data_IF_682542396990
#
_entry.id   IF_682542396990
#
_cell.length_a   1.000
_cell.length_b   1.000
_cell.length_c   1.000
_cell.angle_alpha   90.00
_cell.angle_beta   90.00
_cell.angle_gamma   90.00
#
_symmetry.space_group_name_H-M   'P 1'
#
loop_
_entity.id
_entity.type
_entity.pdbx_description
1 polymer ?
#
# COMPACT_ATOMS: atom_id res chain seq x y z
N UNK A 1 21.18 31.24 -16.35
CA UNK A 1 19.74 30.13 -16.61
C UNK A 1 20.36 28.60 -17.11
N UNK A 2 20.56 27.74 -16.68
CA UNK A 2 20.21 26.65 -17.26
C UNK A 2 18.49 25.97 -18.13
N UNK A 3 18.80 25.96 -19.50
CA UNK A 3 17.84 25.54 -19.92
C UNK A 3 17.58 24.09 -19.57
N UNK A 4 16.61 23.62 -18.57
CA UNK A 4 16.24 22.38 -18.16
C UNK A 4 15.91 21.75 -19.70
N UNK A 5 16.49 20.38 -20.39
CA UNK A 5 16.29 19.84 -21.37
C UNK A 5 15.27 19.22 -21.28
N UNK A 6 14.25 19.32 -21.83
CA UNK A 6 13.06 18.49 -21.90
C UNK A 6 13.18 17.60 -22.60
N UNK A 7 12.73 16.31 -22.30
CA UNK A 7 13.33 14.73 -22.61
C UNK A 7 12.29 14.51 -23.60
N UNK A 8 11.54 15.56 -24.36
CA UNK A 8 10.30 15.34 -25.51
C UNK A 8 11.29 14.54 -26.46
N UNK A 9 12.45 15.10 -26.74
CA UNK A 9 13.28 14.51 -27.99
C UNK A 9 13.83 13.17 -27.97
N UNK A 10 13.92 12.51 -26.78
CA UNK A 10 14.16 11.27 -25.96
C UNK A 10 12.88 9.88 -25.97
N UNK A 11 11.34 10.89 -26.07
CA UNK A 11 10.27 10.39 -25.89
C UNK A 11 10.29 9.18 -27.34
N UNK A 12 9.67 8.16 -27.18
CA UNK A 12 9.52 7.55 -28.51
C UNK A 12 9.14 7.60 -29.50
N UNK A 13 8.37 7.85 -30.80
CA UNK A 13 7.62 8.23 -31.16
C UNK A 13 6.44 7.45 -31.58
N UNK A 14 6.15 6.46 -30.75
CA UNK A 14 5.50 5.49 -31.02
C UNK A 14 5.14 5.08 -29.42
N UNK A 15 3.70 5.94 -28.90
CA UNK A 15 4.13 5.16 -27.17
C UNK A 15 3.78 3.18 -27.15
N UNK A 16 4.38 3.14 -25.97
CA UNK A 16 4.23 1.79 -25.42
C UNK A 16 3.09 1.29 -25.35
N UNK A 17 2.99 -0.10 -25.85
CA UNK A 17 1.48 -0.29 -25.40
C UNK A 17 1.47 -0.93 -23.76
N UNK A 18 0.97 0.21 -23.16
CA UNK A 18 1.53 -0.25 -21.36
C UNK A 18 -0.42 -0.78 -21.06
N UNK A 19 -1.05 -1.33 -22.07
CA UNK A 19 -2.08 -1.95 -21.55
C UNK A 19 -2.08 -3.20 -21.13
N UNK A 20 -1.04 -3.78 -22.48
CA UNK A 20 -1.05 -5.48 -22.22
C UNK A 20 0.73 -5.42 -21.23
N UNK A 21 1.48 -4.89 -20.99
CA UNK A 21 2.46 -5.04 -20.62
C UNK A 21 2.64 -4.74 -18.73
N UNK A 22 1.44 -3.99 -18.02
CA UNK A 22 1.49 -3.93 -16.95
C UNK A 22 1.18 -5.57 -16.38
N UNK A 23 1.83 -6.43 -15.59
CA UNK A 23 1.07 -6.85 -14.58
C UNK A 23 0.17 -6.23 -14.05
N UNK A 24 -1.17 -6.98 -13.40
CA UNK A 24 -2.38 -6.31 -12.64
C UNK A 24 -1.56 -5.76 -11.32
N UNK A 25 -2.16 -4.98 -10.86
CA UNK A 25 -1.51 -4.66 -9.53
C UNK A 25 -1.33 -5.76 -8.16
N UNK A 26 -2.51 -6.32 -8.27
CA UNK A 26 -2.30 -6.82 -7.47
C UNK A 26 -1.14 -8.24 -7.37
N UNK A 27 -0.93 -8.90 -9.39
CA UNK A 27 0.11 -9.46 -9.50
C UNK A 27 1.81 -8.89 -9.20
N UNK A 28 1.81 -7.41 -9.12
CA UNK A 28 2.72 -7.13 -8.97
C UNK A 28 3.26 -6.76 -7.38
N UNK A 29 1.90 -6.86 -6.89
CA UNK A 29 1.92 -6.68 -5.22
C UNK A 29 2.65 -7.97 -5.19
N UNK A 30 2.31 -9.36 -5.09
CA UNK A 30 2.51 -10.48 -4.82
C UNK A 30 4.06 -10.82 -5.66
N UNK A 31 4.62 -10.39 -6.45
CA UNK A 31 5.77 -10.22 -7.10
C UNK A 31 7.06 -9.23 -6.19
N UNK A 32 6.62 -7.95 -5.99
CA UNK A 32 7.38 -7.30 -5.15
C UNK A 32 7.80 -7.73 -3.85
N UNK A 33 6.61 -8.53 -3.29
CA UNK A 33 6.75 -8.37 -1.56
C UNK A 33 7.10 -10.06 -1.47
N UNK A 34 7.58 -10.86 -2.59
CA UNK A 34 7.75 -12.35 -2.29
C UNK A 34 9.05 -12.53 -1.63
N UNK A 35 8.83 -13.06 -0.31
CA UNK A 35 10.11 -13.35 0.17
C UNK A 35 10.27 -12.24 1.43
N UNK A 36 9.56 -11.27 1.44
CA UNK A 36 10.13 -10.10 2.61
C UNK A 36 9.73 -10.29 3.70
N UNK A 37 11.02 -10.32 4.69
CA UNK A 37 10.77 -10.33 6.00
C UNK A 37 9.84 -10.02 7.13
N UNK A 38 9.58 -8.70 6.65
CA UNK A 38 9.02 -7.87 7.29
C UNK A 38 7.26 -7.33 6.37
N UNK A 39 6.53 -8.17 5.91
CA UNK A 39 5.55 -8.36 5.03
C UNK A 39 4.94 -7.75 5.90
N UNK A 40 4.16 -8.48 7.49
CA UNK A 40 3.29 -8.03 8.18
C UNK A 40 3.83 -6.79 8.75
N UNK A 41 5.01 -6.53 9.05
CA UNK A 41 4.91 -4.63 10.25
C UNK A 41 4.75 -3.81 9.04
N UNK A 42 5.36 -4.17 7.92
CA UNK A 42 5.22 -3.48 6.47
C UNK A 42 3.51 -2.96 6.22
N UNK A 43 2.86 -3.75 6.33
CA UNK A 43 1.42 -4.26 6.46
C UNK A 43 0.79 -2.82 7.57
N UNK A 44 1.08 -3.31 9.12
CA UNK A 44 0.43 -2.89 10.05
C UNK A 44 1.08 -1.19 10.23
N UNK A 45 1.94 -0.80 9.52
CA UNK A 45 2.50 0.49 9.69
C UNK A 45 2.18 1.24 8.95
N UNK A 46 1.31 0.72 7.45
CA UNK A 46 0.63 1.56 6.63
C UNK A 46 -0.68 1.30 7.18
N UNK A 47 -1.34 0.57 7.52
CA UNK A 47 -2.95 0.35 8.26
C UNK A 47 -2.68 1.75 9.42
N UNK A 48 -1.86 1.85 10.16
CA UNK A 48 -1.52 2.74 11.54
C UNK A 48 -1.53 4.31 10.68
N UNK A 49 -0.32 4.37 10.05
CA UNK A 49 0.31 5.66 9.96
C UNK A 49 -0.84 6.49 9.01
N UNK A 50 -1.15 6.07 7.11
CA UNK A 50 -1.49 6.69 6.40
C UNK A 50 -2.99 5.98 5.83
N UNK A 51 -3.16 5.10 6.00
CA UNK A 51 -4.66 4.75 5.64
C UNK A 51 -4.65 4.32 4.42
N UNK A 52 -6.08 4.96 3.97
CA UNK A 52 -6.53 4.88 2.19
C UNK A 52 -5.64 5.88 1.85
N UNK A 53 -5.05 7.02 2.01
CA UNK A 53 -4.19 8.02 1.30
C UNK A 53 -3.30 7.76 0.52
N UNK A 54 -2.09 6.53 1.03
CA UNK A 54 -1.20 6.51 0.19
C UNK A 54 -1.71 5.43 -1.55
N UNK A 55 -0.58 5.26 -1.72
CA UNK A 55 -0.30 5.01 -2.85
C UNK A 55 0.41 3.81 -3.05
N UNK A 56 0.49 2.41 -3.86
CA UNK A 56 1.20 1.37 -4.25
C UNK A 56 1.16 0.13 -3.44
N UNK A 57 1.99 -0.63 -3.77
CA UNK A 57 2.07 -1.99 -2.64
C UNK A 57 2.97 -1.29 -1.16
N UNK A 58 1.93 -2.29 -0.42
CA UNK A 58 2.22 -2.67 1.34
C UNK A 58 1.85 -3.69 1.34
N UNK A 59 2.69 -4.49 2.13
CA UNK A 59 2.17 -5.48 2.79
C UNK A 59 1.59 -6.93 1.90
N UNK A 60 2.17 -6.82 0.51
CA UNK A 60 1.40 -7.74 -0.57
C UNK A 60 0.29 -6.99 -1.04
N UNK A 61 -0.38 -6.16 -0.68
CA UNK A 61 -1.62 -5.20 -0.76
C UNK A 61 -1.61 -4.48 -1.89
N UNK A 62 -2.22 -4.60 -3.00
CA UNK A 62 -2.09 -3.00 -3.68
C UNK A 62 -3.08 -2.53 -3.32
N UNK A 63 -3.34 -0.92 -3.68
CA UNK A 63 -4.18 -0.07 -2.99
C UNK A 63 -5.66 -0.24 -3.21
N UNK A 64 -5.98 -0.98 -4.06
CA UNK A 64 -7.79 -1.09 -3.92
C UNK A 64 -7.72 -2.23 -2.97
N UNK A 65 -7.03 -3.39 -2.71
CA UNK A 65 -6.93 -4.75 -1.98
C UNK A 65 -7.15 -3.73 -0.26
N UNK A 66 -5.96 -2.85 0.13
CA UNK A 66 -5.91 -2.16 1.16
C UNK A 66 -6.72 -0.96 1.43
N UNK A 67 -7.35 -0.54 0.77
CA UNK A 67 -8.50 0.19 0.99
C UNK A 67 -9.51 -0.14 1.37
N UNK A 68 -10.10 -1.67 0.92
CA UNK A 68 -10.75 -1.92 1.12
C UNK A 68 -10.56 -3.07 2.41
N UNK A 69 -9.21 -3.61 2.93
CA UNK A 69 -9.53 -4.15 3.88
C UNK A 69 -8.87 -2.93 5.69
N UNK A 70 -8.79 -1.68 5.07
CA UNK A 70 -8.54 -0.80 6.27
C UNK A 70 -10.17 -0.40 7.21
N UNK A 71 -10.92 -0.04 6.63
CA UNK A 71 -11.98 -0.20 7.43
C UNK A 71 -12.21 -1.20 8.41
N UNK A 72 -12.05 -2.78 7.92
CA UNK A 72 -12.35 -3.68 8.61
C UNK A 72 -11.18 -4.04 9.91
N UNK A 73 -9.84 -3.27 9.97
CA UNK A 73 -8.80 -3.45 10.53
C UNK A 73 -9.20 -2.68 11.70
N UNK A 74 -9.32 -1.62 11.25
CA UNK A 74 -10.27 -0.21 12.19
C UNK A 74 -10.92 -0.38 13.62
N UNK A 75 -11.81 -1.29 12.83
CA UNK A 75 -13.30 -1.89 13.66
C UNK A 75 -12.39 -3.03 14.70
N UNK A 76 -11.62 -3.96 14.19
CA UNK A 76 -11.29 -4.94 15.06
C UNK A 76 -10.18 -4.52 16.09
N UNK A 77 -9.50 -3.42 16.08
CA UNK A 77 -8.58 -2.29 16.79
C UNK A 77 -9.09 -1.53 17.75
N UNK A 78 -10.48 -1.29 17.24
CA UNK A 78 -10.97 -0.39 18.44
C UNK A 78 -11.44 -1.45 19.25
N UNK A 79 -12.08 -2.04 19.53
CA UNK A 79 -12.57 -3.49 19.86
C UNK A 79 -11.59 -4.33 20.61
N UNK A 80 -9.94 -3.88 20.57
CA UNK A 80 -9.11 -4.76 21.20
C UNK A 80 -8.70 -3.67 22.21
N UNK A 81 -8.67 -2.39 22.14
CA UNK A 81 -8.23 -0.92 23.00
C UNK A 81 -9.54 -1.05 23.75
N UNK A 82 -10.73 -1.43 23.77
CA UNK A 82 -11.77 -1.06 24.35
C UNK A 82 -11.80 -2.26 25.73
N UNK A 83 -10.90 -3.87 25.20
CA UNK A 83 -11.01 -4.09 26.10
C UNK A 83 -9.99 -4.47 27.16
N UNK A 84 -9.07 -3.87 26.46
CA UNK A 84 -7.93 -3.56 27.31
C UNK A 84 -8.10 -2.53 28.59
N UNK A 85 -8.69 -1.76 28.40
CA UNK A 85 -9.57 -1.04 29.20
C UNK A 85 -10.34 -1.09 30.09
N UNK A 86 -11.46 -2.03 30.04
CA UNK A 86 -12.22 -3.07 31.00
C UNK A 86 -11.51 -3.50 31.54
N UNK A 87 -10.56 -4.03 31.61
CA UNK A 87 -9.42 -5.40 32.06
C UNK A 87 -8.69 -4.57 32.92
N UNK A 88 -8.90 -3.20 32.78
CA UNK A 88 -7.55 -2.35 33.71
C UNK A 88 -8.37 -1.55 35.28
N UNK A 89 -9.58 -1.72 34.83
CA UNK A 89 -10.41 -1.14 35.86
C UNK A 89 -10.42 -2.01 37.55
N UNK A 90 -10.42 -3.34 37.72
CA UNK A 90 -10.56 -4.13 38.46
C UNK A 90 -9.23 -4.71 38.81
N UNK A 91 -8.45 -3.34 40.14
CA UNK A 91 -7.57 -3.37 41.03
C UNK A 91 -8.03 -2.86 42.06
#
# INVERSE_FOLDING_TARGET
MRRGLCLWGLWPAQEPDWDDCAPSDRRLAARLCAGCPVIEQCLELELRMAGPCTTGVWGALAEGDRRALHPIWQRRRHQQDGTDQEGGRSS
#
